data_IF_105723499997
#
_entry.id   IF_105723499997
#
_cell.length_a   1.000
_cell.length_b   1.000
_cell.length_c   1.000
_cell.angle_alpha   90.00
_cell.angle_beta   90.00
_cell.angle_gamma   90.00
#
_symmetry.space_group_name_H-M   'P 1'
#
loop_
_entity.id
_entity.type
_entity.pdbx_description
1 polymer ?
#
# COMPACT_ATOMS: atom_id res chain seq x y z
N UNK A 1 13.26 -13.10 -7.69
CA UNK A 1 14.03 -13.39 -7.36
C UNK A 1 14.91 -12.24 -7.34
N UNK A 2 15.14 -12.02 -5.93
CA UNK A 2 16.04 -10.77 -5.02
C UNK A 2 17.42 -11.29 -5.47
N UNK A 3 18.15 -9.86 -6.17
CA UNK A 3 19.48 -9.99 -6.51
C UNK A 3 20.42 -9.28 -5.61
N UNK A 4 21.43 -9.87 -4.53
CA UNK A 4 22.21 -9.18 -3.64
C UNK A 4 23.05 -8.10 -4.35
N UNK A 5 23.40 -8.05 -5.32
CA UNK A 5 23.93 -6.95 -6.10
C UNK A 5 23.10 -5.87 -6.65
N UNK A 6 22.22 -6.01 -6.85
CA UNK A 6 20.93 -5.07 -7.21
C UNK A 6 20.95 -4.16 -5.67
N UNK A 7 21.02 -4.78 -4.85
CA UNK A 7 20.46 -4.67 -3.27
C UNK A 7 21.18 -3.62 -2.92
N UNK A 8 22.46 -3.99 -3.12
CA UNK A 8 23.92 -2.42 -2.80
C UNK A 8 24.13 -1.82 -4.06
N UNK A 9 23.89 -1.74 -4.81
CA UNK A 9 24.01 -0.80 -6.62
C UNK A 9 22.69 0.48 -6.18
N UNK A 10 21.82 -0.18 -6.10
CA UNK A 10 19.96 0.34 -6.33
C UNK A 10 18.92 -0.03 -5.43
N UNK A 11 18.58 -0.16 -4.15
CA UNK A 11 18.28 -0.69 -3.18
C UNK A 11 16.51 -0.08 -3.28
N UNK A 12 16.51 0.88 -3.97
CA UNK A 12 15.26 1.75 -4.09
C UNK A 12 14.58 0.81 -5.60
N UNK A 13 15.03 0.51 -6.30
CA UNK A 13 14.37 -0.38 -7.79
C UNK A 13 14.22 -1.47 -7.23
N UNK A 14 14.82 -1.93 -6.51
CA UNK A 14 14.71 -3.42 -6.24
C UNK A 14 13.35 -3.88 -5.60
N UNK A 15 13.43 -2.69 -4.39
CA UNK A 15 12.21 -2.32 -3.59
C UNK A 15 10.77 -1.77 -4.37
N UNK A 16 10.92 -1.29 -5.61
CA UNK A 16 9.98 -1.41 -5.98
C UNK A 16 9.51 -2.22 -7.16
N UNK A 17 10.63 -2.94 -7.80
CA UNK A 17 10.11 -4.19 -8.49
C UNK A 17 9.72 -5.50 -7.81
N UNK A 18 10.22 -5.30 -6.41
CA UNK A 18 9.29 -6.23 -5.26
C UNK A 18 8.23 -6.08 -5.13
N UNK A 19 7.57 -4.50 -4.92
CA UNK A 19 6.23 -4.30 -4.77
C UNK A 19 5.04 -4.59 -5.92
N UNK A 20 5.70 -4.52 -7.26
CA UNK A 20 4.71 -4.64 -8.12
C UNK A 20 4.54 -5.79 -8.44
N UNK A 21 5.09 -7.15 -7.56
CA UNK A 21 5.20 -8.72 -7.37
C UNK A 21 4.04 -9.06 -6.57
N UNK A 22 4.02 -8.36 -5.81
CA UNK A 22 3.06 -9.13 -4.22
C UNK A 22 2.24 -8.42 -4.68
N UNK A 23 0.93 -9.45 -3.64
CA UNK A 23 -0.46 -9.39 -3.68
C UNK A 23 -1.17 -8.54 -2.53
N UNK A 24 0.18 -8.43 -1.46
CA UNK A 24 -0.16 -8.11 -0.39
C UNK A 24 0.86 -7.74 0.70
N UNK A 25 1.19 -6.59 1.58
CA UNK A 25 1.94 -6.26 2.48
C UNK A 25 1.89 -6.12 3.30
N UNK A 26 2.13 -6.52 4.71
CA UNK A 26 1.65 -5.62 5.80
C UNK A 26 1.56 -4.09 6.33
N UNK A 27 0.91 -3.83 6.50
CA UNK A 27 0.94 -2.12 6.40
C UNK A 27 0.20 -1.71 8.28
N UNK A 28 1.39 -1.18 8.86
CA UNK A 28 1.01 -0.58 10.00
C UNK A 28 -0.05 0.72 10.20
N UNK A 29 -0.30 0.93 11.04
CA UNK A 29 -1.68 1.94 11.79
C UNK A 29 -0.47 2.91 12.60
N UNK A 30 -1.23 4.61 12.53
CA UNK A 30 -0.50 5.06 13.14
C UNK A 30 -0.90 4.94 14.36
N UNK A 31 -2.15 4.48 14.89
CA UNK A 31 -2.08 3.75 16.18
C UNK A 31 -1.74 2.97 17.10
N UNK A 32 -0.37 3.17 17.63
CA UNK A 32 0.34 1.55 18.22
C UNK A 32 -0.53 0.75 18.90
N UNK A 33 -1.76 1.01 18.93
CA UNK A 33 -2.43 0.05 19.79
C UNK A 33 -3.14 -0.78 18.79
N UNK A 34 -3.12 -0.83 17.12
CA UNK A 34 -3.43 -1.67 16.52
C UNK A 34 -2.50 -2.30 15.79
N UNK A 35 -3.06 -3.46 15.71
CA UNK A 35 -2.49 -4.35 14.57
C UNK A 35 -1.75 -3.83 13.25
N UNK A 36 -0.91 -4.57 12.62
CA UNK A 36 -0.53 -4.39 10.84
C UNK A 36 -2.00 -5.24 10.64
N UNK A 37 -2.47 -4.63 8.83
CA UNK A 37 -3.43 -5.10 8.32
C UNK A 37 -2.56 -5.48 7.09
N UNK A 38 -3.01 -6.80 6.39
CA UNK A 38 -2.48 -7.01 5.09
C UNK A 38 -3.72 -6.32 4.00
N UNK A 39 -2.54 -5.34 3.03
CA UNK A 39 -3.63 -4.46 2.33
C UNK A 39 -2.53 -4.71 0.94
N UNK A 40 -3.35 -4.74 0.48
CA UNK A 40 -3.00 -4.59 -1.61
C UNK A 40 -2.19 -3.37 -1.68
N UNK A 41 -0.99 -3.74 -2.01
CA UNK A 41 -0.63 -2.13 -2.42
C UNK A 41 -0.35 -1.83 -4.11
N UNK A 42 -0.44 -0.32 -4.31
CA UNK A 42 -0.11 -0.14 -6.05
C UNK A 42 0.70 1.23 -5.65
N UNK A 43 2.23 0.71 -6.36
CA UNK A 43 3.28 1.19 -6.11
C UNK A 43 3.14 2.17 -7.24
N UNK A 44 4.02 3.83 -6.95
CA UNK A 44 3.81 4.17 -8.15
C UNK A 44 5.30 5.06 -7.70
N UNK A 45 6.35 4.86 -8.22
CA UNK A 45 8.04 5.01 -8.06
C UNK A 45 8.07 6.49 -8.14
N UNK A 46 7.32 7.17 -9.69
CA UNK A 46 7.38 8.54 -9.93
C UNK A 46 6.77 9.96 -8.90
N UNK A 47 5.60 9.35 -7.95
CA UNK A 47 5.08 9.85 -7.17
C UNK A 47 5.87 9.81 -5.53
N UNK A 48 6.91 8.65 -5.46
CA UNK A 48 7.37 8.29 -4.35
C UNK A 48 6.50 7.65 -3.32
N UNK A 49 5.50 7.01 -3.99
CA UNK A 49 4.55 6.81 -3.08
C UNK A 49 3.92 4.93 -3.21
N UNK A 50 3.36 4.73 -2.11
CA UNK A 50 2.05 3.60 -2.59
C UNK A 50 1.04 3.84 -1.85
N UNK A 51 0.27 4.00 -3.04
CA UNK A 51 -1.22 3.56 -2.81
C UNK A 51 -2.14 2.27 -2.32
N UNK A 52 -2.89 2.64 -1.69
CA UNK A 52 -3.97 1.90 -1.52
C UNK A 52 -5.40 2.25 -1.16
N UNK A 53 -6.60 1.01 -1.80
CA UNK A 53 -7.63 1.44 -1.27
C UNK A 53 -8.46 0.66 0.17
N UNK A 54 -8.94 1.68 0.76
CA UNK A 54 -9.64 1.66 1.74
C UNK A 54 -11.00 2.12 1.98
N UNK A 55 -11.64 1.46 2.61
CA UNK A 55 -13.07 1.71 3.13
C UNK A 55 -13.01 3.07 3.88
N UNK A 56 -13.79 4.19 4.03
CA UNK A 56 -13.74 5.24 4.96
C UNK A 56 -14.02 5.16 6.18
N UNK A 57 -15.21 4.05 6.61
CA UNK A 57 -15.22 2.85 7.58
C UNK A 57 -14.24 2.48 8.45
N UNK A 58 -13.03 1.99 7.53
CA UNK A 58 -12.25 0.85 8.22
C UNK A 58 -10.88 1.51 9.48
N UNK A 59 -11.05 0.74 10.58
CA UNK A 59 -10.14 0.63 11.31
C UNK A 59 -8.55 1.53 11.19
N UNK A 60 -8.15 1.19 10.19
CA UNK A 60 -6.97 1.82 9.62
C UNK A 60 -7.73 3.18 9.15
N UNK A 61 -8.35 3.65 8.36
CA UNK A 61 -8.83 4.80 7.66
C UNK A 61 -9.08 5.85 9.38
N UNK A 62 -9.76 5.26 9.98
CA UNK A 62 -10.15 6.04 11.33
C UNK A 62 -9.03 6.11 12.07
N UNK A 63 -7.93 5.38 12.26
CA UNK A 63 -6.73 5.66 12.89
C UNK A 63 -6.11 6.22 12.09
N UNK A 64 -5.86 6.51 10.94
CA UNK A 64 -5.61 7.33 10.13
C UNK A 64 -5.76 8.98 10.36
N UNK A 65 -7.00 9.12 10.46
CA UNK A 65 -7.11 10.55 10.56
C UNK A 65 -6.37 11.84 9.77
N UNK A 66 -5.82 12.69 10.15
CA UNK A 66 -5.04 13.81 9.64
C UNK A 66 -3.63 13.04 9.28
N UNK A 67 -3.72 11.74 9.05
CA UNK A 67 -2.17 10.72 8.99
C UNK A 67 -1.39 10.51 10.25
N UNK A 68 0.00 9.82 9.73
CA UNK A 68 0.91 9.65 10.56
C UNK A 68 1.90 8.80 10.44
N UNK A 69 2.55 8.68 11.30
CA UNK A 69 3.69 7.75 10.79
C UNK A 69 3.95 6.38 11.00
N UNK A 70 4.15 5.02 9.87
CA UNK A 70 3.81 4.01 9.82
C UNK A 70 4.84 3.13 9.96
N UNK A 71 4.85 1.97 9.84
CA UNK A 71 5.38 0.58 9.21
C UNK A 71 5.23 0.03 8.19
N UNK A 72 5.61 -0.45 6.78
CA UNK A 72 5.18 -1.56 6.30
C UNK A 72 6.21 -2.43 5.77
N UNK A 73 5.86 -3.58 6.28
CA UNK A 73 6.57 -4.96 5.87
C UNK A 73 6.37 -5.67 4.60
N UNK A 74 7.04 -5.49 3.74
CA UNK A 74 7.06 -6.63 2.54
C UNK A 74 7.97 -8.08 2.99
N UNK A 75 7.24 -9.09 2.20
CA UNK A 75 7.97 -10.11 1.81
C UNK A 75 7.12 -10.37 0.37
N UNK A 76 8.76 -10.84 -0.32
CA UNK A 76 8.64 -11.22 -1.87
C UNK A 76 7.67 -12.69 -1.69
N UNK A 77 7.39 -12.53 -3.41
CA UNK A 77 6.67 -13.66 -3.59
C UNK A 77 7.76 -15.24 -3.57
N UNK A 78 8.90 -15.03 -3.81
CA UNK A 78 9.75 -16.06 -3.23
C UNK A 78 10.74 -16.60 -2.42
N UNK A 79 9.84 -15.18 -1.35
CA UNK A 79 10.17 -15.19 0.03
C UNK A 79 12.05 -15.22 0.25
N UNK A 80 12.46 -14.43 -0.51
CA UNK A 80 14.40 -14.42 -0.60
C UNK A 80 14.30 -12.79 -0.59
N UNK A 81 13.26 -11.77 -0.25
CA UNK A 81 13.81 -10.36 -0.24
C UNK A 81 12.49 -9.89 1.15
N UNK A 82 13.05 -9.22 1.94
CA UNK A 82 12.23 -8.73 3.10
C UNK A 82 12.96 -7.11 3.51
N UNK A 83 11.73 -6.74 3.48
CA UNK A 83 11.73 -5.14 3.40
C UNK A 83 10.97 -4.61 4.94
N UNK A 84 11.48 -3.78 5.78
CA UNK A 84 10.57 -2.39 6.57
C UNK A 84 10.94 -1.29 6.26
N UNK A 85 9.57 -0.72 5.50
CA UNK A 85 9.72 0.78 5.29
C UNK A 85 9.20 1.86 6.39
N UNK A 86 9.67 2.64 6.52
CA UNK A 86 8.86 3.64 7.70
C UNK A 86 8.51 4.79 6.95
N UNK A 87 7.57 5.27 6.60
CA UNK A 87 6.70 6.45 6.25
C UNK A 87 6.16 6.67 6.88
N UNK A 88 5.22 8.27 6.34
CA UNK A 88 3.71 8.82 6.45
C UNK A 88 2.56 8.27 5.87
N UNK A 89 1.43 8.06 6.52
CA UNK A 89 0.31 7.15 5.76
C UNK A 89 -0.73 8.50 6.03
N UNK A 90 -1.35 8.63 4.44
CA UNK A 90 -2.10 9.55 4.80
C UNK A 90 -3.73 9.42 4.22
N UNK A 91 -4.91 9.59 4.40
CA UNK A 91 -6.13 9.64 3.44
C UNK A 91 -6.15 11.02 2.85
N UNK A 92 -6.39 9.79 1.12
CA UNK A 92 -6.16 10.97 0.11
C UNK A 92 -7.54 10.75 -0.82
N UNK A 93 -8.87 11.21 -0.77
CA UNK A 93 -9.64 10.82 -1.96
C UNK A 93 -9.02 11.15 -3.13
N UNK A 94 -8.60 10.62 -4.42
CA UNK A 94 -8.20 11.29 -5.17
C UNK A 94 -8.81 10.44 -6.32
N UNK A 95 -9.31 11.14 -7.49
CA UNK A 95 -10.27 10.65 -8.79
C UNK A 95 -9.51 9.90 -9.55
N UNK A 96 -8.33 10.53 -9.66
CA UNK A 96 -7.33 10.37 -11.11
C UNK A 96 -6.56 8.79 -10.23
N UNK A 97 -6.34 8.43 -9.09
CA UNK A 97 -5.53 7.79 -8.50
C UNK A 97 -6.63 5.84 -8.65
N UNK A 98 -7.74 6.43 -8.74
CA UNK A 98 -9.43 5.82 -7.84
C UNK A 98 -9.27 5.10 -9.95
N UNK A 99 -8.85 6.64 -10.78
CA UNK A 99 -9.30 5.67 -12.54
C UNK A 99 -8.10 4.89 -12.51
N UNK A 100 -6.52 5.22 -12.33
CA UNK A 100 -5.56 4.79 -12.95
C UNK A 100 -5.73 3.26 -12.29
N UNK A 101 -6.06 3.26 -10.93
CA UNK A 101 -5.55 1.43 -10.50
C UNK A 101 -6.90 0.74 -10.27
N UNK A 102 -8.28 1.59 -10.75
CA UNK A 102 -9.35 0.44 -10.72
C UNK A 102 -9.40 -0.57 -11.78
N UNK A 103 -9.45 -2.00 -11.37
CA UNK A 103 -9.63 -3.02 -11.80
C UNK A 103 -11.09 -3.82 -11.29
N UNK A 104 -11.16 -4.97 -12.13
CA UNK A 104 -12.54 -6.07 -10.99
C UNK A 104 -12.07 -6.28 -9.75
N UNK A 105 -11.02 -6.61 -9.66
CA UNK A 105 -11.16 -7.14 -8.25
C UNK A 105 -11.20 -6.25 -7.58
N UNK A 106 -11.14 -5.16 -7.28
CA UNK A 106 -11.21 -3.65 -6.31
C UNK A 106 -12.92 -3.34 -6.30
N UNK A 107 -13.56 -3.45 -7.60
CA UNK A 107 -14.75 -3.40 -7.94
C UNK A 107 -15.90 -4.00 -7.71
N UNK A 108 -15.17 -5.56 -7.21
CA UNK A 108 -16.11 -6.67 -6.26
C UNK A 108 -16.18 -6.43 -4.90
N UNK A 109 -15.29 -5.29 -4.24
CA UNK A 109 -15.55 -4.79 -3.00
C UNK A 109 -16.55 -3.49 -2.93
N UNK A 110 -16.74 -2.50 -3.82
CA UNK A 110 -17.37 -1.53 -3.95
C UNK A 110 -18.81 -1.32 -4.74
N UNK A 111 -20.02 -1.34 -4.03
CA UNK A 111 -21.17 -1.79 -4.88
C UNK A 111 -21.44 -0.12 -5.77
N UNK A 112 -21.00 0.87 -5.34
CA UNK A 112 -21.13 2.12 -5.73
C UNK A 112 -20.22 1.89 -7.24
N UNK A 113 -19.19 1.29 -7.51
CA UNK A 113 -18.66 0.99 -8.05
C UNK A 113 -17.36 2.75 -7.67
N UNK A 114 -16.48 3.27 -8.58
CA UNK A 114 -15.98 4.20 -8.76
C UNK A 114 -16.38 5.27 -7.45
N UNK A 115 -17.73 6.01 -8.40
CA UNK A 115 -18.42 6.81 -6.93
C UNK A 115 -18.82 6.98 -5.88
N UNK A 116 -18.57 5.08 -5.07
CA UNK A 116 -18.91 4.69 -3.73
C UNK A 116 -18.16 5.87 -2.80
N UNK A 117 -19.30 6.48 -1.76
CA UNK A 117 -18.87 7.06 -0.77
C UNK A 117 -17.90 6.85 0.22
N UNK A 118 -17.99 5.20 0.11
CA UNK A 118 -16.86 4.25 1.37
C UNK A 118 -15.37 4.58 0.46
N UNK A 119 -15.40 4.77 -0.40
CA UNK A 119 -14.41 4.42 -1.30
C UNK A 119 -12.86 5.65 -1.29
N UNK A 120 -11.99 5.46 -0.25
CA UNK A 120 -10.93 6.04 -0.56
C UNK A 120 -9.25 5.71 -0.38
#
# INVERSE_FOLDING_TARGET
MSNMSDAKKNPAAQLWDQLEDVMAVMLGSPDPLQHMQPMSPNPEPAENAIWFYTRTDSDLARATGTGGPVHLCLISKDHDYHACLHGQLEVIHSRDHIERYWNSVVSAWYEGGKDDPALT
#
